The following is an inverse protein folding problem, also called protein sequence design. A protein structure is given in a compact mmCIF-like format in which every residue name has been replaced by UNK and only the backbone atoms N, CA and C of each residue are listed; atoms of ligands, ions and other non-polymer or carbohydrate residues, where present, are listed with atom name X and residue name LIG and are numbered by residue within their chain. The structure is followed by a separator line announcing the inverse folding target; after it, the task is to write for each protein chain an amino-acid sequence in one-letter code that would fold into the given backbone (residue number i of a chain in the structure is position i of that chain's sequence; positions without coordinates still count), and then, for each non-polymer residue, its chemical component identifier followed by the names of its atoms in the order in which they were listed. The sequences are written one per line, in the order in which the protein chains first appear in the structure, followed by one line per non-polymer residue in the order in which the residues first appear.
data_IF_567833112463
#
_entry.id   IF_567833112463
#
_cell.length_a   1.000
_cell.length_b   1.000
_cell.length_c   1.000
_cell.angle_alpha   90.00
_cell.angle_beta   90.00
_cell.angle_gamma   90.00
#
_symmetry.space_group_name_H-M   'P 1'
#
loop_
_entity.id
_entity.type
_entity.pdbx_description
1 polymer ?
#
# COMPACT_ATOMS: atom_id res chain seq x y z
N UNK A 1 -17.72 -3.68 8.07
CA UNK A 1 -17.23 -3.98 7.27
C UNK A 1 -16.85 -3.33 5.84
N UNK A 2 -18.67 -3.07 5.43
CA UNK A 2 -19.10 -2.58 4.12
C UNK A 2 -18.10 -0.48 4.11
N UNK A 3 -18.50 -0.09 4.83
CA UNK A 3 -17.51 1.18 5.23
C UNK A 3 -16.08 1.16 4.53
N UNK A 4 -15.64 -0.03 4.96
CA UNK A 4 -14.04 -0.14 4.92
C UNK A 4 -14.15 -0.56 3.62
N UNK A 5 -14.48 -1.58 2.69
CA UNK A 5 -14.67 -1.50 1.20
C UNK A 5 -14.90 -0.63 0.38
N UNK A 6 -15.70 0.08 1.24
CA UNK A 6 -16.67 1.69 0.06
C UNK A 6 -15.33 2.08 -0.13
N UNK A 7 -14.35 2.87 1.30
CA UNK A 7 -13.14 3.64 0.86
C UNK A 7 -12.01 3.10 0.02
N UNK A 8 -11.97 1.79 0.14
CA UNK A 8 -10.94 1.11 -0.65
C UNK A 8 -11.60 1.05 -2.09
N UNK A 9 -12.93 1.03 -2.08
CA UNK A 9 -13.07 1.35 -3.88
C UNK A 9 -12.98 2.79 -3.95
N UNK A 10 -12.81 3.37 -3.43
CA UNK A 10 -13.03 5.37 -3.61
C UNK A 10 -11.51 5.30 -3.86
N UNK A 11 -10.30 4.24 -3.39
CA UNK A 11 -8.74 4.51 -3.36
C UNK A 11 -8.77 4.06 -4.54
N UNK A 12 -9.32 2.58 -4.71
CA UNK A 12 -8.79 2.15 -6.22
C UNK A 12 -8.85 3.47 -7.26
N UNK A 13 -10.35 3.93 -7.00
CA UNK A 13 -10.80 4.72 -8.60
C UNK A 13 -10.08 5.80 -8.34
N UNK A 14 -9.47 6.62 -7.41
CA UNK A 14 -8.27 7.18 -7.39
C UNK A 14 -7.11 7.13 -8.15
N UNK A 15 -6.57 5.89 -7.37
CA UNK A 15 -5.68 4.97 -8.73
C UNK A 15 -6.05 5.51 -9.89
N UNK A 16 -6.71 4.96 -10.46
CA UNK A 16 -7.42 5.10 -11.80
C UNK A 16 -7.50 5.98 -12.74
N UNK A 17 -8.05 7.18 -11.82
CA UNK A 17 -8.46 8.66 -12.19
C UNK A 17 -6.39 8.82 -12.25
N UNK A 18 -6.01 8.76 -11.56
CA UNK A 18 -4.54 9.36 -11.74
C UNK A 18 -3.58 9.29 -12.76
N UNK A 19 -4.38 7.72 -13.66
CA UNK A 19 -3.40 6.78 -14.73
C UNK A 19 -2.21 6.04 -14.22
N UNK A 20 -2.46 5.90 -12.94
CA UNK A 20 -0.92 5.18 -12.38
C UNK A 20 -1.00 3.44 -13.06
N UNK A 21 0.01 3.38 -13.44
CA UNK A 21 0.49 2.50 -13.97
C UNK A 21 0.19 1.10 -12.89
N UNK A 22 -0.35 0.16 -13.37
CA UNK A 22 -0.82 -1.11 -12.43
C UNK A 22 -0.17 -2.35 -13.07
N UNK A 23 0.40 -1.92 -14.53
CA UNK A 23 0.80 -3.27 -15.04
C UNK A 23 2.26 -3.26 -14.31
N UNK A 24 3.41 -1.70 -14.08
CA UNK A 24 4.28 -2.08 -13.41
C UNK A 24 4.17 -2.84 -12.19
N UNK A 25 5.56 -3.90 -11.56
CA UNK A 25 5.24 -4.78 -11.08
C UNK A 25 5.24 -3.87 -9.19
N UNK A 26 6.06 -3.15 -9.42
CA UNK A 26 6.76 -1.79 -8.44
C UNK A 26 5.07 -1.10 -7.95
N UNK A 27 4.29 -0.62 -8.76
CA UNK A 27 2.97 -0.12 -8.45
C UNK A 27 2.00 -1.13 -7.77
N UNK A 28 1.98 -2.30 -8.71
CA UNK A 28 1.28 -3.30 -8.35
C UNK A 28 1.73 -3.47 -6.90
N UNK A 29 2.87 -3.85 -6.37
CA UNK A 29 3.20 -4.69 -4.77
C UNK A 29 2.67 -3.64 -4.13
N UNK A 30 2.99 -2.28 -3.96
CA UNK A 30 2.82 -1.14 -3.10
C UNK A 30 1.37 -1.06 -3.01
N UNK A 31 0.57 -1.15 -3.79
CA UNK A 31 -1.18 -0.71 -3.85
C UNK A 31 -1.51 -2.47 -3.44
N UNK A 32 -1.18 -3.14 -3.69
CA UNK A 32 -1.51 -4.52 -3.08
C UNK A 32 -1.00 -4.86 -1.62
N UNK A 33 0.10 -4.62 -1.03
CA UNK A 33 0.48 -4.36 -0.09
C UNK A 33 -0.30 -3.34 1.09
N UNK A 34 -1.06 -2.03 0.41
CA UNK A 34 -1.20 -1.17 1.02
C UNK A 34 -2.38 -1.32 1.30
N UNK A 35 -3.65 -1.56 -0.01
CA UNK A 35 -4.50 -2.84 -0.18
C UNK A 35 -4.81 -3.99 1.29
N UNK A 36 -4.04 -4.79 1.33
CA UNK A 36 -3.62 -6.02 2.57
C UNK A 36 -3.89 -5.29 3.84
N UNK A 37 -2.67 -3.83 4.11
CA UNK A 37 -2.79 -4.32 5.47
C UNK A 37 -3.72 -3.30 5.97
N UNK A 38 -4.13 -1.97 4.89
CA UNK A 38 -5.05 -1.19 5.55
C UNK A 38 -6.43 -1.67 5.40
N UNK A 39 -7.13 -2.98 4.38
CA UNK A 39 -8.12 -3.64 4.55
C UNK A 39 -8.17 -4.03 5.84
N UNK A 40 -6.87 -5.25 5.44
CA UNK A 40 -6.99 -6.60 6.67
C UNK A 40 -7.26 -6.28 7.79
N UNK A 41 -7.07 -4.62 8.82
CA UNK A 41 -6.74 -4.48 10.01
C UNK A 41 -5.69 -5.08 10.71
N UNK A 42 -4.59 -5.53 10.40
CA UNK A 42 -3.53 -6.08 10.80
C UNK A 42 -2.98 -5.05 11.82
N UNK A 43 -2.91 -5.55 12.84
CA UNK A 43 -2.51 -5.46 14.06
C UNK A 43 -1.04 -6.25 14.49
N UNK A 44 0.04 -5.53 13.99
CA UNK A 44 1.55 -6.06 14.85
C UNK A 44 1.95 -5.56 15.65
N UNK A 45 2.03 -6.01 16.31
CA UNK A 45 2.92 -5.96 17.91
C UNK A 45 4.61 -5.77 17.56
N UNK A 46 5.01 -4.66 17.58
CA UNK A 46 6.31 -4.64 17.52
C UNK A 46 7.21 -4.21 18.76
N UNK A 47 7.88 -5.16 19.34
CA UNK A 47 8.03 -5.43 20.92
C UNK A 47 6.73 -4.61 21.90
N UNK A 48 7.03 -4.72 23.21
CA UNK A 48 6.44 -4.06 24.55
C UNK A 48 5.90 -2.70 24.23
N UNK A 49 6.68 -1.78 23.74
CA UNK A 49 6.23 -0.53 23.84
C UNK A 49 5.19 0.24 22.35
N UNK A 50 5.20 -0.79 21.31
CA UNK A 50 4.92 -0.09 20.00
C UNK A 50 3.69 -1.24 19.47
N UNK A 51 2.37 -0.89 20.02
CA UNK A 51 1.26 -1.68 19.01
C UNK A 51 0.75 -0.56 18.41
N UNK A 52 1.72 -0.83 16.99
CA UNK A 52 1.06 -0.04 15.56
C UNK A 52 0.13 -1.14 15.00
N UNK A 53 -0.79 0.06 15.37
CA UNK A 53 -2.39 -0.56 15.01
C UNK A 53 -2.76 -0.19 13.33
N UNK A 54 -3.08 -0.77 12.68
CA UNK A 54 -3.98 -0.31 11.69
C UNK A 54 -2.83 0.05 10.23
N UNK A 55 -3.77 1.45 10.00
CA UNK A 55 -3.49 2.17 8.71
C UNK A 55 -1.97 2.41 9.00
N UNK A 56 -1.73 3.00 10.46
CA UNK A 56 -0.35 3.68 10.29
C UNK A 56 0.80 3.20 10.18
N UNK A 57 0.52 1.62 10.25
CA UNK A 57 1.53 0.75 10.16
C UNK A 57 1.67 0.26 8.36
N UNK A 58 0.58 0.56 7.99
CA UNK A 58 0.42 0.48 6.59
C UNK A 58 1.12 1.41 5.50
N UNK A 59 0.78 3.31 6.46
CA UNK A 59 1.63 3.77 6.02
C UNK A 59 3.08 3.94 5.64
N UNK A 60 3.73 3.15 7.31
CA UNK A 60 4.98 3.16 7.16
C UNK A 60 5.91 1.82 6.25
N UNK A 61 5.05 1.00 6.04
CA UNK A 61 5.28 -0.26 5.33
C UNK A 61 5.53 0.57 3.60
N UNK A 62 4.24 1.06 3.38
CA UNK A 62 4.47 1.93 2.20
C UNK A 62 5.13 2.72 1.61
N UNK A 63 5.69 3.42 3.03
CA UNK A 63 6.74 4.60 2.36
C UNK A 63 8.14 3.68 2.63
N UNK A 64 8.79 3.06 3.30
CA UNK A 64 9.05 1.87 3.43
C UNK A 64 9.57 1.06 1.83
N UNK A 65 8.90 0.70 1.41
CA UNK A 65 8.52 0.14 0.45
C UNK A 65 8.80 0.77 -1.01
N UNK A 66 8.36 1.90 -1.09
CA UNK A 66 8.57 3.00 -1.67
C UNK A 66 9.95 3.25 -1.84
N UNK A 67 10.81 3.74 -0.57
CA UNK A 67 12.15 3.83 -0.78
C UNK A 67 13.13 2.62 -0.92
N UNK A 68 12.61 1.40 -0.44
CA UNK A 68 13.44 0.66 -0.84
C UNK A 68 13.24 0.04 -2.09
N UNK A 69 12.38 -0.24 -2.91
CA UNK A 69 12.12 -0.67 -4.20
C UNK A 69 13.18 0.24 -4.92
N UNK A 70 14.14 -0.31 -5.95
CA UNK A 70 14.81 0.93 -6.33
C UNK A 70 14.08 0.90 -7.58
N UNK A 71 13.58 2.44 -8.27
CA UNK A 71 13.03 2.95 -9.28
C UNK A 71 13.18 1.88 -10.20
N UNK A 72 12.60 1.06 -10.79
CA UNK A 72 13.28 0.11 -12.43
C UNK A 72 13.85 1.13 -13.20
N UNK A 73 15.29 1.25 -13.34
CA UNK A 73 15.37 1.22 -14.54
C UNK A 73 15.19 0.24 -15.36
N UNK A 74 15.17 0.13 -16.63
CA UNK A 74 15.43 -0.94 -17.73
C UNK A 74 13.55 -0.39 -17.94
N UNK A 75 13.21 0.48 -19.64
CA UNK A 75 13.22 0.04 -20.69
C UNK A 75 15.07 1.15 -20.79
N UNK A 76 15.98 1.12 -21.38
CA UNK A 76 16.44 1.07 -22.28
C UNK A 76 16.94 0.42 -23.15
N UNK A 77 15.47 -0.30 -24.13
CA UNK A 77 16.46 -1.22 -25.37
C UNK A 77 15.05 -0.64 -26.30
#
# INVERSE_FOLDING_TARGET
MLVFGSIAVVGMSTLIKGKVDVTEPRNLCIISVVMTFGIGNMFVNVGDAVSLKGISLCAIVAIVLNLILPKAKNEVE
#
